data_IF_239691570185
#
_entry.id   IF_239691570185
#
_cell.length_a   1.000
_cell.length_b   1.000
_cell.length_c   1.000
_cell.angle_alpha   90.00
_cell.angle_beta   90.00
_cell.angle_gamma   90.00
#
_symmetry.space_group_name_H-M   'P 1'
#
loop_
_entity.id
_entity.type
_entity.pdbx_description
1 polymer ?
#
# COMPACT_ATOMS: atom_id res chain seq x y z
N UNK A 1 5.56 34.58 22.93
CA UNK A 1 5.54 34.06 21.30
C UNK A 1 5.52 32.92 21.03
N UNK A 2 4.30 32.91 21.23
CA UNK A 2 3.67 31.25 21.01
C UNK A 2 4.02 30.67 20.11
N UNK A 3 4.82 29.38 19.88
CA UNK A 3 5.06 28.54 18.57
C UNK A 3 3.95 27.52 18.16
N UNK A 4 3.63 28.60 16.86
CA UNK A 4 3.24 27.39 15.74
C UNK A 4 2.73 25.95 15.77
N UNK A 5 1.41 25.69 16.08
CA UNK A 5 1.55 24.05 15.66
C UNK A 5 1.13 23.82 14.10
N UNK A 6 2.35 23.32 13.76
CA UNK A 6 2.14 22.61 12.42
C UNK A 6 0.96 21.11 12.56
N UNK A 7 -0.04 20.99 12.74
CA UNK A 7 -0.96 20.16 12.71
C UNK A 7 -1.17 19.43 11.20
N UNK A 8 -0.15 18.09 11.25
CA UNK A 8 -0.55 17.21 10.04
C UNK A 8 -1.55 16.80 10.04
N UNK A 9 -2.17 17.07 8.74
CA UNK A 9 -3.53 17.41 8.35
C UNK A 9 -3.56 15.71 7.27
N UNK A 10 -3.81 14.52 8.22
CA UNK A 10 -4.47 13.53 7.72
C UNK A 10 -5.57 14.00 6.38
N UNK A 11 -5.11 14.29 5.35
CA UNK A 11 -6.23 14.36 3.91
C UNK A 11 -6.04 12.63 3.33
N UNK A 12 -7.05 11.85 3.77
CA UNK A 12 -7.81 11.37 2.60
C UNK A 12 -8.81 12.30 1.96
N UNK A 13 -8.40 11.69 0.44
CA UNK A 13 -9.36 12.65 -0.99
C UNK A 13 -10.24 11.72 -0.39
N UNK A 14 -11.58 11.70 0.22
CA UNK A 14 -12.97 11.22 -0.03
C UNK A 14 -13.58 11.55 -1.75
N UNK A 15 -13.48 10.82 -2.81
CA UNK A 15 -14.48 11.17 -3.42
C UNK A 15 -15.77 11.38 -2.90
N UNK A 16 -16.25 12.11 -3.04
CA UNK A 16 -17.57 12.69 -3.18
C UNK A 16 -18.63 12.28 -3.98
N UNK A 17 -19.07 10.80 -4.24
CA UNK A 17 -20.11 10.58 -4.98
C UNK A 17 -21.50 11.57 -5.15
N UNK A 18 -21.59 12.14 -5.60
CA UNK A 18 -22.86 12.99 -5.38
C UNK A 18 -24.07 12.32 -5.54
N UNK A 19 -24.88 12.68 -4.46
CA UNK A 19 -26.21 12.18 -4.21
C UNK A 19 -26.84 12.65 -5.14
N UNK A 20 -27.45 12.44 -6.39
CA UNK A 20 -28.06 11.96 -7.57
C UNK A 20 -28.33 11.63 -8.41
N UNK A 21 -28.19 10.06 -8.33
CA UNK A 21 -28.74 8.87 -9.90
C UNK A 21 -29.45 8.12 -8.65
N UNK A 22 -30.92 7.99 -9.03
CA UNK A 22 -31.59 7.68 -8.20
C UNK A 22 -31.87 5.93 -9.07
N UNK A 23 -31.09 5.08 -8.57
CA UNK A 23 -32.38 3.67 -9.18
C UNK A 23 -31.75 3.73 -10.59
N UNK A 24 -30.85 2.87 -10.80
CA UNK A 24 -30.50 2.39 -12.41
C UNK A 24 -30.58 0.65 -11.96
N UNK A 25 -31.59 -0.26 -12.31
CA UNK A 25 -31.59 -1.46 -12.36
C UNK A 25 -30.22 -2.00 -12.65
N UNK A 26 -29.31 -2.93 -11.71
CA UNK A 26 -28.19 -3.53 -12.29
C UNK A 26 -28.73 -4.34 -13.71
N UNK A 27 -28.22 -3.72 -14.92
CA UNK A 27 -27.96 -4.74 -16.33
C UNK A 27 -27.44 -6.01 -15.94
N UNK A 28 -28.56 -7.06 -16.03
CA UNK A 28 -28.21 -8.30 -16.19
C UNK A 28 -26.66 -8.84 -16.92
N UNK A 29 -25.64 -9.03 -16.40
CA UNK A 29 -24.13 -8.79 -17.70
C UNK A 29 -23.10 -9.19 -16.83
N UNK A 30 -22.81 -9.75 -15.57
CA UNK A 30 -21.48 -10.39 -15.44
C UNK A 30 -22.11 -11.73 -14.39
N UNK A 31 -23.03 -12.84 -14.87
CA UNK A 31 -22.71 -13.99 -14.52
C UNK A 31 -21.32 -14.48 -14.35
N UNK A 32 -20.77 -14.70 -13.40
CA UNK A 32 -19.70 -15.07 -12.80
C UNK A 32 -20.07 -16.54 -12.80
N UNK A 33 -19.48 -17.61 -14.06
CA UNK A 33 -19.48 -18.48 -14.15
C UNK A 33 -18.72 -18.84 -13.21
N UNK A 34 -19.08 -19.77 -12.16
CA UNK A 34 -18.44 -20.49 -10.86
C UNK A 34 -17.75 -21.03 -10.98
N UNK A 35 -15.99 -21.64 -11.88
CA UNK A 35 -15.75 -23.60 -12.04
C UNK A 35 -15.24 -23.26 -10.87
N UNK A 36 -15.08 -24.76 -10.18
CA UNK A 36 -14.86 -25.58 -9.42
C UNK A 36 -15.78 -24.79 -7.98
N UNK A 37 -15.05 -24.76 -6.67
CA UNK A 37 -15.95 -24.67 -5.86
C UNK A 37 -16.72 -23.18 -5.62
N UNK A 38 -16.43 -22.51 -6.76
CA UNK A 38 -16.91 -21.62 -7.04
C UNK A 38 -16.39 -20.06 -6.04
N UNK A 39 -15.32 -20.28 -5.08
CA UNK A 39 -14.45 -19.16 -4.65
C UNK A 39 -13.07 -19.50 -4.58
N UNK A 40 -12.94 -20.14 -5.33
CA UNK A 40 -11.41 -20.28 -5.89
C UNK A 40 -10.18 -19.74 -4.80
N UNK A 41 -10.73 -20.93 -3.87
CA UNK A 41 -10.18 -20.69 -2.74
C UNK A 41 -8.46 -21.52 -2.30
N UNK A 42 -8.38 -21.89 -3.61
CA UNK A 42 -6.55 -22.50 -3.98
C UNK A 42 -6.12 -20.98 -3.97
N UNK A 43 -7.03 -19.73 -4.61
CA UNK A 43 -5.86 -18.62 -4.88
C UNK A 43 -6.47 -17.88 -3.41
N UNK A 44 -7.66 -17.61 -3.22
CA UNK A 44 -7.79 -16.45 -2.69
C UNK A 44 -7.73 -16.77 -1.18
N UNK A 45 -7.26 -17.93 -0.40
CA UNK A 45 -7.14 -18.07 0.78
C UNK A 45 -6.14 -19.32 0.91
N UNK A 46 -5.61 -20.08 0.10
CA UNK A 46 -4.66 -21.11 0.70
C UNK A 46 -3.27 -20.45 -0.09
N UNK A 47 -2.64 -20.09 -1.36
CA UNK A 47 -2.03 -19.47 -1.74
C UNK A 47 -1.84 -17.74 -1.06
N UNK A 48 -3.17 -16.92 -0.67
CA UNK A 48 -2.96 -15.75 -0.05
C UNK A 48 -2.24 -16.23 1.15
N UNK A 49 -2.82 -16.92 2.36
CA UNK A 49 -2.25 -17.43 3.41
C UNK A 49 -0.56 -17.66 3.38
N UNK A 50 0.30 -18.69 2.23
CA UNK A 50 1.12 -19.49 2.04
C UNK A 50 1.73 -17.81 1.43
N UNK A 51 1.62 -16.64 0.85
CA UNK A 51 2.32 -15.87 0.43
C UNK A 51 2.47 -14.90 1.87
N UNK A 52 1.61 -14.53 2.73
CA UNK A 52 1.58 -13.89 3.89
C UNK A 52 2.87 -14.50 4.58
N UNK A 53 2.94 -15.96 5.16
CA UNK A 53 3.63 -16.44 5.70
C UNK A 53 4.84 -16.45 4.56
N UNK A 54 5.00 -16.19 3.97
CA UNK A 54 6.63 -16.55 2.70
C UNK A 54 7.34 -15.21 3.01
N UNK A 55 6.42 -13.77 2.85
CA UNK A 55 6.99 -12.06 3.04
C UNK A 55 6.77 -12.47 4.92
N UNK A 56 6.23 -12.80 5.60
CA UNK A 56 6.40 -12.71 6.98
C UNK A 56 7.81 -13.11 7.65
N UNK A 57 8.04 -14.00 6.74
CA UNK A 57 9.95 -14.53 7.40
C UNK A 57 10.94 -13.67 6.71
N UNK A 58 10.71 -12.71 6.00
CA UNK A 58 11.48 -11.72 4.91
C UNK A 58 11.70 -10.75 5.98
N UNK A 59 13.01 -10.53 7.15
CA UNK A 59 13.28 -9.95 8.43
C UNK A 59 14.55 -9.82 8.21
N UNK A 60 14.90 -8.59 8.91
CA UNK A 60 16.45 -8.47 9.30
C UNK A 60 16.66 -8.58 10.59
N UNK A 61 15.17 -8.50 11.26
CA UNK A 61 15.33 -9.42 12.75
C UNK A 61 15.69 -10.37 12.89
N UNK A 62 16.56 -11.38 14.08
CA UNK A 62 16.99 -13.01 14.20
C UNK A 62 15.58 -13.02 15.30
N UNK A 63 14.64 -14.21 14.83
CA UNK A 63 13.88 -14.24 15.49
C UNK A 63 12.34 -13.39 15.97
N UNK A 64 12.38 -12.30 15.03
CA UNK A 64 11.15 -11.66 15.23
C UNK A 64 10.86 -10.71 13.85
N UNK A 65 10.01 -10.39 13.57
CA UNK A 65 9.76 -9.70 11.66
C UNK A 65 10.24 -8.31 11.99
N UNK A 66 11.27 -7.99 11.35
CA UNK A 66 11.44 -6.44 11.42
C UNK A 66 11.97 -6.40 10.06
N UNK A 67 11.07 -5.09 9.55
CA UNK A 67 11.45 -5.11 7.74
C UNK A 67 11.27 -3.53 7.20
N UNK A 68 12.53 -2.78 7.45
CA UNK A 68 12.26 -1.24 7.90
C UNK A 68 12.79 -0.50 6.41
N UNK A 69 12.05 0.61 6.13
CA UNK A 69 12.37 1.62 4.90
C UNK A 69 13.78 1.25 4.09
N UNK A 70 13.92 0.58 2.62
CA UNK A 70 15.17 0.43 2.36
C UNK A 70 16.45 -0.37 2.82
N UNK A 71 15.38 -0.78 3.67
CA UNK A 71 16.37 -2.05 4.49
C UNK A 71 17.05 -3.70 3.40
N UNK A 72 18.09 -4.35 3.63
CA UNK A 72 17.55 -5.62 3.06
C UNK A 72 16.71 -6.33 3.24
N UNK A 73 16.23 -6.63 4.26
CA UNK A 73 15.07 -7.38 4.19
C UNK A 73 13.78 -6.78 3.06
N UNK A 74 13.37 -5.22 3.14
CA UNK A 74 13.16 -4.50 1.65
C UNK A 74 12.73 -4.90 0.76
N UNK A 75 14.56 -4.80 0.05
CA UNK A 75 14.96 -5.81 -1.22
C UNK A 75 14.58 -6.96 -0.89
N UNK A 76 14.77 -8.15 -0.47
CA UNK A 76 13.81 -9.03 -0.49
C UNK A 76 12.49 -9.32 -0.57
N UNK A 77 11.90 -8.79 0.28
CA UNK A 77 10.21 -8.38 -0.25
C UNK A 77 10.00 -7.73 -1.27
N UNK A 78 11.22 -6.75 -2.23
CA UNK A 78 10.80 -6.47 -3.18
C UNK A 78 10.44 -7.34 -3.73
N UNK A 79 11.63 -8.06 -4.17
CA UNK A 79 11.54 -9.33 -5.44
C UNK A 79 10.31 -10.11 -5.05
N UNK A 80 10.29 -11.00 -3.92
CA UNK A 80 8.71 -11.57 -4.15
C UNK A 80 7.79 -11.07 -4.49
N UNK A 81 7.42 -9.80 -3.98
CA UNK A 81 6.21 -9.20 -4.09
C UNK A 81 6.10 -8.45 -5.91
N UNK A 82 7.00 -8.10 -6.52
CA UNK A 82 6.83 -8.19 -7.67
C UNK A 82 7.15 -9.42 -8.76
N UNK A 83 7.63 -10.63 -8.23
CA UNK A 83 6.95 -12.08 -8.65
C UNK A 83 5.57 -12.19 -8.61
N UNK A 84 4.68 -12.37 -7.01
CA UNK A 84 3.47 -12.09 -6.92
C UNK A 84 2.69 -11.16 -8.14
N UNK A 85 2.98 -10.16 -8.02
CA UNK A 85 2.69 -9.24 -9.01
C UNK A 85 2.40 -9.74 -10.49
N UNK A 86 3.81 -10.17 -11.03
CA UNK A 86 3.77 -10.67 -12.42
C UNK A 86 3.13 -11.76 -12.61
N UNK A 87 2.58 -12.58 -11.82
CA UNK A 87 2.25 -13.66 -11.51
C UNK A 87 1.06 -13.52 -11.61
N UNK A 88 0.46 -12.17 -10.93
CA UNK A 88 -0.49 -11.73 -11.58
C UNK A 88 -1.48 -11.01 -12.49
N UNK A 89 -0.46 -10.89 -13.56
CA UNK A 89 -0.81 -10.20 -14.44
C UNK A 89 -0.38 -9.22 -14.69
N UNK A 90 0.87 -8.45 -13.67
CA UNK A 90 0.78 -7.06 -13.95
C UNK A 90 2.22 -6.71 -14.45
N UNK A 91 2.29 -5.55 -14.95
CA UNK A 91 3.37 -4.86 -15.61
C UNK A 91 3.98 -4.29 -14.25
N UNK A 92 4.66 -4.36 -14.02
CA UNK A 92 5.88 -3.92 -12.48
C UNK A 92 7.26 -3.00 -12.62
N UNK A 93 7.19 -2.18 -11.50
CA UNK A 93 8.10 -1.57 -11.31
C UNK A 93 8.36 -0.83 -9.92
N UNK A 94 9.72 -0.61 -9.56
CA UNK A 94 10.42 0.39 -7.75
C UNK A 94 10.36 1.75 -8.29
N UNK A 95 9.56 2.94 -7.79
CA UNK A 95 9.55 4.35 -8.01
C UNK A 95 10.99 4.56 -7.25
N UNK A 96 11.33 6.08 -7.18
CA UNK A 96 12.31 6.29 -6.23
C UNK A 96 12.29 6.27 -4.72
N UNK A 97 11.25 6.14 -4.30
CA UNK A 97 10.74 5.81 -3.13
C UNK A 97 10.03 4.63 -2.62
N UNK A 98 11.30 3.79 -3.42
CA UNK A 98 11.00 2.20 -3.03
C UNK A 98 9.83 1.63 -3.16
N UNK A 99 8.34 2.40 -3.53
CA UNK A 99 7.05 2.48 -3.85
C UNK A 99 7.04 0.90 -5.06
N UNK A 100 6.22 -0.17 -4.73
CA UNK A 100 6.71 -1.29 -5.32
C UNK A 100 5.04 -1.34 -5.74
N UNK A 101 5.14 -1.10 -7.55
CA UNK A 101 3.91 -1.07 -8.43
C UNK A 101 3.55 -2.24 -9.36
N UNK A 102 2.15 -2.60 -9.04
CA UNK A 102 1.87 -3.49 -10.06
C UNK A 102 0.80 -3.21 -10.67
N UNK A 103 0.65 -2.66 -12.09
CA UNK A 103 -0.48 -2.28 -12.92
C UNK A 103 -0.61 -2.92 -14.12
N UNK A 104 -1.81 -3.13 -14.13
CA UNK A 104 -3.06 -3.57 -15.37
C UNK A 104 -3.43 -2.72 -16.54
N UNK A 105 -2.84 -2.36 -17.27
CA UNK A 105 -3.71 -0.82 -18.48
C UNK A 105 -4.14 -1.53 -19.31
N UNK A 106 -5.94 -1.56 -19.53
CA UNK A 106 -6.12 -2.00 -20.51
C UNK A 106 -6.12 -1.50 -22.02
N UNK A 107 -5.97 -1.91 -22.65
CA UNK A 107 -5.53 -1.68 -24.47
C UNK A 107 -6.23 0.16 -24.88
N UNK A 108 -7.18 -0.01 -24.25
CA UNK A 108 -7.66 1.72 -24.81
C UNK A 108 -8.48 1.97 -23.48
N UNK A 109 -8.38 1.87 -22.32
CA UNK A 109 -8.32 2.71 -21.28
C UNK A 109 -8.05 4.35 -21.50
N UNK A 110 -9.44 5.21 -21.46
CA UNK A 110 -9.51 6.92 -21.01
C UNK A 110 -9.59 6.70 -19.93
N UNK A 111 -9.75 5.70 -18.87
CA UNK A 111 -10.47 6.08 -17.36
C UNK A 111 -9.40 6.07 -16.12
N UNK A 112 -9.78 6.32 -15.35
CA UNK A 112 -8.83 7.07 -13.96
C UNK A 112 -8.35 5.77 -13.36
N UNK A 113 -7.78 5.61 -13.21
CA UNK A 113 -6.66 4.07 -11.95
C UNK A 113 -7.83 4.07 -11.18
N UNK A 114 -8.01 3.14 -10.74
CA UNK A 114 -8.34 2.02 -9.64
C UNK A 114 -7.26 1.45 -8.72
N UNK A 115 -6.60 2.42 -7.48
CA UNK A 115 -5.51 1.96 -6.69
C UNK A 115 -5.81 1.55 -5.31
N UNK A 116 -5.21 -0.01 -5.63
CA UNK A 116 -5.43 -1.16 -4.52
C UNK A 116 -3.93 -0.81 -3.74
N UNK A 117 -3.70 -0.37 -2.16
CA UNK A 117 -2.28 -0.38 -1.40
C UNK A 117 -2.24 -0.83 -0.16
N UNK A 118 -1.27 -1.29 0.31
CA UNK A 118 -1.37 -0.95 1.70
C UNK A 118 0.84 -0.82 1.79
N UNK A 119 0.93 -1.27 3.19
CA UNK A 119 2.17 -1.09 3.59
C UNK A 119 3.17 -2.74 3.75
N UNK A 120 4.17 -1.90 2.99
CA UNK A 120 5.21 -3.59 3.19
C UNK A 120 6.18 -3.26 4.59
N UNK A 121 6.25 -2.55 5.12
CA UNK A 121 7.45 -2.05 6.07
C UNK A 121 6.82 -2.72 7.43
N UNK A 122 7.20 -2.59 8.19
CA UNK A 122 6.90 -3.40 9.74
C UNK A 122 7.64 -2.49 10.59
N UNK A 123 6.56 -2.66 11.89
CA UNK A 123 7.21 -2.29 13.29
C UNK A 123 8.61 -3.28 13.63
N UNK A 124 9.06 -3.06 14.63
CA UNK A 124 9.80 -4.06 15.50
C UNK A 124 9.51 -4.89 15.83
N UNK A 125 9.34 -6.52 15.96
CA UNK A 125 8.69 -7.61 16.35
C UNK A 125 7.21 -7.47 15.81
N UNK A 126 6.97 -7.35 14.49
CA UNK A 126 5.60 -6.99 13.94
C UNK A 126 4.97 -8.58 13.67
N UNK A 127 3.86 -8.20 13.18
CA UNK A 127 2.77 -9.60 13.31
C UNK A 127 2.63 -9.59 11.75
N UNK A 128 2.76 -10.60 10.89
CA UNK A 128 2.97 -11.02 9.24
C UNK A 128 1.77 -10.44 8.51
N UNK A 129 0.43 -9.78 9.47
CA UNK A 129 -0.48 -9.44 8.68
C UNK A 129 -0.65 -7.96 8.57
N UNK A 130 0.05 -7.10 9.17
CA UNK A 130 -0.25 -5.66 9.23
C UNK A 130 0.47 -5.13 7.96
N UNK A 131 -0.02 -4.04 6.92
CA UNK A 131 0.26 -4.23 6.42
C UNK A 131 0.27 -4.73 4.81
N UNK A 132 1.27 -5.96 4.53
CA UNK A 132 1.06 -6.97 3.81
C UNK A 132 -0.02 -7.32 3.45
N UNK A 133 -1.37 -7.92 4.27
CA UNK A 133 -2.75 -8.15 4.37
C UNK A 133 -3.13 -8.20 2.72
N UNK A 134 -3.24 -5.92 2.85
CA UNK A 134 -3.34 -5.64 1.70
C UNK A 134 -3.04 -5.45 0.32
N UNK A 135 -1.73 -5.61 0.50
CA UNK A 135 -1.24 -6.24 -0.45
C UNK A 135 -1.28 -7.30 -1.25
N UNK A 136 -1.43 -8.21 -0.29
CA UNK A 136 -1.47 -9.84 -0.87
C UNK A 136 -2.98 -9.88 -1.65
N UNK A 137 -3.93 -9.66 -1.12
CA UNK A 137 -5.06 -9.74 -0.95
C UNK A 137 -5.64 -9.05 -2.29
N UNK A 138 -5.04 -7.63 -2.50
CA UNK A 138 -5.11 -7.14 -3.96
C UNK A 138 -4.04 -8.07 -5.22
N UNK A 139 -3.24 -8.80 -4.75
CA UNK A 139 -2.51 -9.51 -5.83
C UNK A 139 -3.38 -10.81 -6.31
N UNK A 140 -3.95 -11.29 -5.14
CA UNK A 140 -4.66 -12.54 -5.40
C UNK A 140 -6.14 -12.11 -6.29
N UNK A 141 -6.88 -11.20 -5.94
CA UNK A 141 -8.10 -11.00 -6.36
C UNK A 141 -7.96 -10.83 -7.90
N UNK A 142 -6.60 -10.09 -8.06
CA UNK A 142 -6.17 -9.97 -9.49
C UNK A 142 -5.68 -11.13 -10.38
N UNK A 143 -5.17 -11.61 -9.77
CA UNK A 143 -4.08 -13.28 -10.22
C UNK A 143 -6.07 -14.19 -10.47
N UNK A 144 -6.84 -14.10 -10.17
CA UNK A 144 -8.19 -14.78 -10.15
C UNK A 144 -8.91 -14.39 -11.59
N UNK A 145 -8.37 -12.76 -11.45
CA UNK A 145 -8.95 -12.32 -12.56
C UNK A 145 -8.27 -12.72 -13.95
N UNK A 146 -6.92 -13.02 -13.37
CA UNK A 146 -5.90 -13.50 -14.98
C UNK A 146 -6.40 -14.80 -15.02
N UNK A 147 -6.45 -15.38 -14.25
CA UNK A 147 -6.55 -17.27 -14.70
C UNK A 147 -8.08 -17.43 -15.54
N UNK A 148 -8.82 -17.05 -14.74
CA UNK A 148 -10.45 -16.84 -15.50
C UNK A 148 -10.32 -15.72 -16.75
N UNK A 149 -9.70 -15.77 -17.09
CA UNK A 149 -9.58 -14.79 -18.40
C UNK A 149 -10.26 -13.15 -17.95
N UNK A 150 -10.62 -13.17 -16.82
CA UNK A 150 -11.67 -11.99 -16.52
C UNK A 150 -10.75 -10.15 -16.63
N UNK A 151 -9.58 -10.85 -16.47
CA UNK A 151 -8.75 -9.69 -16.35
C UNK A 151 -8.80 -8.60 -17.39
N UNK A 152 -8.50 -9.53 -18.51
CA UNK A 152 -8.65 -8.62 -20.10
C UNK A 152 -9.87 -8.04 -20.18
N UNK A 153 -11.13 -8.27 -19.02
CA UNK A 153 -12.46 -7.29 -19.77
C UNK A 153 -12.81 -6.07 -18.90
N UNK A 154 -11.59 -5.66 -18.09
CA UNK A 154 -11.28 -4.86 -17.19
C UNK A 154 -11.52 -3.66 -18.41
N UNK A 155 -12.21 -2.14 -17.96
CA UNK A 155 -11.97 -1.40 -18.76
C UNK A 155 -11.62 0.07 -18.06
N UNK A 156 -11.18 -0.55 -16.56
CA UNK A 156 -10.15 1.31 -15.73
C UNK A 156 -9.30 0.06 -15.72
N UNK A 157 -7.76 1.28 -15.40
CA UNK A 157 -6.40 0.65 -15.44
C UNK A 157 -6.70 0.27 -13.58
N UNK A 158 -6.23 -0.62 -12.90
CA UNK A 158 -6.14 -1.46 -11.65
C UNK A 158 -4.61 -1.42 -11.51
N UNK A 159 -4.02 -1.06 -10.69
CA UNK A 159 -2.50 -1.06 -9.54
C UNK A 159 -2.82 -1.13 -8.57
N UNK A 160 -1.91 -2.46 -8.32
CA UNK A 160 -1.36 -2.61 -6.53
C UNK A 160 -0.31 -1.35 -6.28
N UNK A 161 -0.33 -1.43 -5.06
CA UNK A 161 1.07 -0.41 -4.63
C UNK A 161 1.31 -0.76 -3.44
N UNK A 162 2.46 -1.77 -3.11
CA UNK A 162 3.14 -2.21 -2.11
C UNK A 162 3.75 -0.66 -1.36
N UNK A 163 3.57 0.41 -0.81
CA UNK A 163 3.79 1.34 0.00
C UNK A 163 5.09 1.29 0.92
N UNK A 164 6.27 1.97 0.73
CA UNK A 164 7.65 2.09 1.58
C UNK A 164 7.41 3.18 2.71
N UNK A 165 7.34 2.59 3.57
CA UNK A 165 7.81 3.40 5.56
C UNK A 165 6.69 3.96 5.65
N UNK A 166 5.07 3.64 6.15
CA UNK A 166 4.40 3.78 6.29
C UNK A 166 4.24 4.03 7.72
N UNK A 167 5.06 2.87 8.60
CA UNK A 167 5.18 3.25 10.87
C UNK A 167 6.13 3.75 10.65
N UNK A 168 7.32 4.58 9.90
CA UNK A 168 7.81 5.11 10.08
C UNK A 168 8.81 5.08 11.28
N UNK A 169 9.38 3.64 11.14
CA UNK A 169 10.15 3.46 12.23
C UNK A 169 11.16 3.85 12.23
N UNK A 170 12.51 3.78 11.04
CA UNK A 170 13.38 3.95 10.77
C UNK A 170 13.80 5.54 10.95
N UNK A 171 13.19 6.35 10.38
CA UNK A 171 13.17 7.96 9.95
C UNK A 171 12.33 8.62 11.04
N UNK A 172 11.34 8.44 11.96
CA UNK A 172 10.56 8.75 12.67
C UNK A 172 9.53 10.12 11.99
N UNK A 173 9.35 9.33 10.32
CA UNK A 173 8.88 10.38 9.55
C UNK A 173 7.16 9.61 8.98
N UNK A 174 6.63 8.51 8.95
CA UNK A 174 5.76 8.07 8.70
C UNK A 174 5.49 8.53 7.12
N UNK A 175 4.69 7.04 6.49
CA UNK A 175 4.13 7.84 5.07
C UNK A 175 5.30 8.07 3.91
N UNK A 176 6.75 7.85 3.95
CA UNK A 176 7.01 8.51 3.14
C UNK A 176 6.79 8.14 2.09
N UNK A 177 6.84 6.77 1.21
CA UNK A 177 6.14 6.39 0.07
C UNK A 177 4.80 6.98 -0.39
N UNK A 178 3.65 7.04 0.50
CA UNK A 178 2.37 7.24 0.12
C UNK A 178 1.75 8.69 -0.09
N UNK A 179 3.37 9.20 0.88
CA UNK A 179 3.23 11.11 0.79
C UNK A 179 4.22 11.39 -0.83
N UNK A 180 5.02 10.41 -1.06
CA UNK A 180 5.46 11.09 -2.62
C UNK A 180 4.32 10.70 -3.28
N UNK A 181 3.58 9.14 -3.53
CA UNK A 181 2.71 9.33 -4.73
C UNK A 181 1.67 10.43 -4.60
N UNK A 182 1.37 10.91 -3.43
CA UNK A 182 0.29 12.11 -3.40
C UNK A 182 1.33 13.58 -3.55
N UNK A 183 1.87 13.33 -3.23
CA UNK A 183 2.88 14.44 -4.15
C UNK A 183 2.77 16.05 -2.65
N UNK A 184 2.99 15.27 -1.60
CA UNK A 184 2.55 16.33 -0.33
C UNK A 184 4.21 15.63 0.24
N UNK A 185 5.05 14.81 0.22
CA UNK A 185 6.06 14.65 0.85
C UNK A 185 7.04 16.21 0.77
N UNK A 186 7.89 16.70 1.82
CA UNK A 186 8.47 17.87 1.60
C UNK A 186 10.12 17.59 1.52
N UNK A 187 10.59 18.55 0.39
CA UNK A 187 12.44 18.30 0.32
C UNK A 187 13.14 17.59 1.49
N UNK A 188 12.07 18.99 2.79
CA UNK A 188 12.83 18.70 3.87
C UNK A 188 13.47 17.07 4.49
N UNK A 189 12.48 16.29 3.88
CA UNK A 189 12.27 14.77 4.15
C UNK A 189 13.89 14.17 4.02
N UNK A 190 14.17 14.84 2.90
CA UNK A 190 15.73 14.20 2.52
C UNK A 190 16.68 14.14 3.76
N UNK A 191 16.60 15.51 4.27
CA UNK A 191 17.66 15.75 5.20
C UNK A 191 17.42 15.04 6.51
N UNK A 192 16.13 13.84 7.05
CA UNK A 192 16.10 13.59 7.94
C UNK A 192 16.94 12.80 8.17
N UNK A 193 17.50 12.65 9.23
CA UNK A 193 18.54 11.41 9.71
C UNK A 193 17.56 10.04 10.32
N UNK A 194 18.42 9.24 10.44
CA UNK A 194 18.18 7.85 11.20
C UNK A 194 18.85 7.79 12.20
N UNK A 195 18.57 6.85 13.48
CA UNK A 195 19.49 7.12 14.69
C UNK A 195 20.92 6.71 14.64
N UNK A 196 21.45 6.37 13.24
CA UNK A 196 22.48 6.19 12.90
C UNK A 196 23.42 7.24 12.12
N UNK A 197 22.33 8.25 11.99
CA UNK A 197 23.00 9.71 11.40
C UNK A 197 22.91 9.42 10.19
N UNK A 198 22.26 8.91 9.77
CA UNK A 198 22.51 8.27 7.55
C UNK A 198 21.07 9.27 7.73
N UNK A 199 21.28 9.56 6.79
CA UNK A 199 19.95 10.60 6.08
C UNK A 199 18.97 10.04 5.07
N UNK A 200 18.09 10.30 4.99
CA UNK A 200 16.90 9.65 3.79
C UNK A 200 17.72 9.77 2.44
N UNK A 201 18.43 11.24 1.97
CA UNK A 201 19.25 11.42 0.84
C UNK A 201 20.60 10.18 0.91
N UNK A 202 21.11 10.04 1.66
CA UNK A 202 22.48 9.26 1.66
C UNK A 202 21.64 7.45 1.37
N UNK A 203 20.54 7.15 2.22
CA UNK A 203 19.94 5.87 1.99
C UNK A 203 19.69 5.69 0.45
N UNK A 204 18.62 6.58 0.10
CA UNK A 204 18.21 6.53 -1.41
C UNK A 204 19.15 6.18 -2.16
N UNK A 205 20.85 7.13 -1.79
CA UNK A 205 21.53 6.97 -2.85
C UNK A 205 22.19 5.80 -2.78
N UNK A 206 22.65 5.36 -1.37
CA UNK A 206 23.22 4.14 -1.36
C UNK A 206 22.21 2.68 -2.04
N UNK A 207 21.22 2.79 -2.58
CA UNK A 207 20.20 2.17 -2.82
C UNK A 207 20.25 1.91 -4.24
N UNK A 208 21.17 3.35 -5.06
CA UNK A 208 20.96 4.03 -6.39
C UNK A 208 19.76 4.32 -6.33
N UNK A 209 18.65 4.68 -5.67
CA UNK A 209 17.88 5.81 -6.10
C UNK A 209 18.00 7.15 -6.35
N UNK A 210 17.53 8.30 -7.36
CA UNK A 210 17.96 9.49 -7.68
C UNK A 210 17.63 9.82 -6.36
N UNK A 211 17.69 10.92 -5.75
CA UNK A 211 17.69 11.41 -4.26
C UNK A 211 17.86 13.12 -4.33
N UNK A 212 16.57 13.17 -5.60
CA UNK A 212 16.80 14.93 -5.80
C UNK A 212 15.31 15.21 -5.74
N UNK A 213 15.06 16.85 -5.45
CA UNK A 213 13.70 16.90 -5.21
C UNK A 213 12.71 16.48 -6.65
N UNK A 214 13.43 16.99 -7.89
CA UNK A 214 12.94 16.56 -8.92
C UNK A 214 12.40 15.14 -8.74
N UNK A 215 13.19 14.25 -8.49
CA UNK A 215 13.18 12.71 -8.70
C UNK A 215 11.85 12.32 -8.04
N UNK A 216 11.79 13.23 -6.59
CA UNK A 216 10.37 13.05 -5.30
C UNK A 216 9.01 13.32 -6.70
N UNK A 217 9.49 14.68 -7.13
CA UNK A 217 8.20 15.18 -7.79
C UNK A 217 7.90 14.27 -9.15
N UNK A 218 8.64 13.56 -9.39
CA UNK A 218 8.03 12.16 -10.66
C UNK A 218 7.53 11.20 -10.18
N UNK A 219 7.77 10.86 -8.53
CA UNK A 219 6.79 9.48 -8.01
C UNK A 219 5.14 10.64 -8.32
N UNK A 220 5.00 11.47 -8.05
CA UNK A 220 3.55 12.07 -7.92
C UNK A 220 2.71 11.86 -8.54
N UNK A 221 1.52 11.50 -8.48
CA UNK A 221 0.44 10.61 -9.08
C UNK A 221 -0.17 12.40 -9.56
N UNK A 222 -0.73 12.37 -10.88
CA UNK A 222 -1.69 13.52 -11.30
C UNK A 222 -3.07 13.44 -10.89
N UNK A 223 -3.90 14.39 -10.16
CA UNK A 223 -5.08 13.88 -9.60
C UNK A 223 -6.02 13.44 -10.59
N UNK A 224 -6.21 13.88 -11.71
CA UNK A 224 -6.81 13.40 -13.21
C UNK A 224 -6.47 12.06 -13.60
N UNK A 225 -5.42 11.52 -12.88
CA UNK A 225 -5.07 9.68 -13.30
C UNK A 225 -5.62 9.07 -12.45
N UNK A 226 -6.25 8.94 -11.39
CA UNK A 226 -7.09 8.43 -9.89
C UNK A 226 -7.85 8.37 -9.87
N UNK A 227 -9.09 7.78 -9.79
CA UNK A 227 -10.49 7.62 -9.97
C UNK A 227 -10.96 7.43 -8.25
N UNK A 228 -10.28 6.23 -7.86
CA UNK A 228 -10.17 6.06 -6.54
C UNK A 228 -9.27 4.91 -5.67
N UNK A 229 -8.91 5.53 -4.67
CA UNK A 229 -8.15 4.36 -3.97
C UNK A 229 -9.05 3.83 -3.11
N UNK A 230 -8.14 2.12 -2.97
CA UNK A 230 -8.96 0.99 -1.65
C UNK A 230 -7.94 0.13 -1.10
N UNK A 231 -8.04 0.43 0.27
CA UNK A 231 -7.03 -0.62 0.89
C UNK A 231 -7.90 -1.49 2.00
N UNK A 232 -7.41 -2.88 1.86
CA UNK A 232 -7.77 -4.08 2.82
C UNK A 232 -6.47 -4.26 3.80
N UNK A 233 -7.64 -3.56 5.03
CA UNK A 233 -6.22 -4.05 6.43
C UNK A 233 -7.35 -4.42 7.56
N UNK A 234 -6.08 -4.97 8.49
CA UNK A 234 -6.89 -5.78 9.85
C UNK A 234 -7.18 -4.78 10.72
N UNK A 235 -8.17 -5.09 11.09
CA UNK A 235 -9.20 -3.89 12.13
C UNK A 235 -8.05 -3.31 13.34
N UNK A 236 -6.87 -4.02 13.65
CA UNK A 236 -6.14 -3.62 14.78
C UNK A 236 -6.75 -3.17 16.43
N UNK A 237 -7.79 -4.22 16.33
CA UNK A 237 -8.79 -4.07 17.30
C UNK A 237 -9.66 -5.09 17.77
N UNK A 238 -10.15 -4.90 18.57
CA UNK A 238 -11.06 -6.11 19.16
C UNK A 238 -12.61 -6.21 18.60
N UNK A 239 -13.47 -5.50 17.83
CA UNK A 239 -14.97 -4.78 17.73
C UNK A 239 -15.07 -6.07 16.81
N UNK A 240 -14.54 -6.44 15.86
CA UNK A 240 -14.71 -7.36 14.64
C UNK A 240 -15.00 -8.73 14.97
N UNK A 241 -13.75 -9.31 15.92
CA UNK A 241 -14.01 -10.22 16.78
C UNK A 241 -15.35 -10.52 17.82
N UNK A 242 -15.28 -9.19 18.27
CA UNK A 242 -16.20 -9.71 19.33
C UNK A 242 -17.88 -9.67 18.89
N UNK A 243 -17.82 -8.67 17.55
CA UNK A 243 -18.89 -8.70 17.07
C UNK A 243 -19.60 -10.29 16.34
N UNK A 244 -18.23 -10.79 16.12
CA UNK A 244 -18.32 -12.61 15.11
C UNK A 244 -18.48 -11.97 13.78
N UNK A 245 -17.90 -11.00 13.36
CA UNK A 245 -18.10 -10.20 11.61
C UNK A 245 -16.38 -10.50 11.31
N UNK A 246 -16.77 -11.23 10.16
CA UNK A 246 -15.55 -11.72 9.25
C UNK A 246 -14.69 -10.07 8.46
N UNK A 247 -15.48 -9.17 8.42
CA UNK A 247 -15.34 -8.06 7.37
C UNK A 247 -16.18 -6.81 7.89
N UNK A 248 -15.47 -5.56 8.27
CA UNK A 248 -15.59 -4.52 8.46
C UNK A 248 -15.66 -2.95 7.02
N UNK A 249 -16.79 -2.16 6.66
CA UNK A 249 -16.33 -1.44 5.92
C UNK A 249 -15.75 -0.16 6.72
N UNK A 250 -15.00 0.16 6.07
CA UNK A 250 -14.73 1.33 7.28
C UNK A 250 -15.22 2.79 6.92
N UNK A 251 -16.18 3.54 7.71
CA UNK A 251 -16.30 4.70 7.69
C UNK A 251 -15.53 6.04 7.54
N UNK A 252 -14.26 5.74 8.34
CA UNK A 252 -13.20 7.18 8.64
C UNK A 252 -12.00 6.54 9.57
N UNK A 253 -11.09 7.57 9.34
CA UNK A 253 -10.42 6.96 10.49
C UNK A 253 -9.91 7.97 11.74
N UNK A 254 -9.58 7.56 13.09
CA UNK A 254 -9.54 8.78 14.28
C UNK A 254 -8.06 9.31 13.69
N UNK A 255 -8.11 10.93 14.04
CA UNK A 255 -6.80 11.57 13.56
C UNK A 255 -5.89 11.14 14.88
N UNK A 256 -4.60 11.13 14.42
CA UNK A 256 -3.55 10.68 15.33
C UNK A 256 -2.61 12.10 15.53
N UNK A 257 -2.06 12.14 16.94
CA UNK A 257 -1.04 13.17 16.93
C UNK A 257 0.29 12.28 18.10
N UNK A 258 1.48 12.78 17.48
CA UNK A 258 2.20 12.17 18.23
C UNK A 258 3.50 12.92 18.60
N UNK A 259 3.54 13.05 20.20
CA UNK A 259 4.24 13.63 20.88
C UNK A 259 5.22 13.56 21.47
N UNK A 260 6.55 14.11 21.62
CA UNK A 260 8.05 13.76 21.73
C UNK A 260 8.09 14.90 23.10
N UNK A 261 8.12 13.74 24.74
CA UNK A 261 8.13 14.76 25.76
C UNK A 261 9.75 14.33 25.92
N UNK A 262 10.60 15.70 26.14
CA UNK A 262 12.25 16.08 26.72
C UNK A 262 11.60 16.37 28.57
N UNK A 263 11.78 15.82 29.50
CA UNK A 263 12.16 16.02 31.11
C UNK A 263 13.52 16.51 31.12
N UNK A 264 13.59 17.72 31.60
CA UNK A 264 14.74 18.80 31.80
C UNK A 264 14.85 18.46 33.50
N UNK A 265 15.95 17.13 33.88
CA UNK A 265 16.23 17.17 35.08
C UNK A 265 17.23 18.07 35.85
#
# INVERSE_FOLDING_TARGET
MAPSSTSVLLILLLSVVPASLASTPVSDGLELELGGDGLYREILRDETVLRLKELGKISDGEGFLERTFLSPASFRATDVIISWMKDAGLTTWVDQMGNIHGRFEPSNSTDKALLIGSHMDTVIDAGMYDGALGIICAISALKVLRVTGKLQRLTRPVEVIAFSDEEGVRFQTTFLGSAAVAGILPESILQVSDKSGTTVQEVLRLNSFEASADALGQVKYSPESVGSYVEVHLEQGPVLEALRYPLGVVKGIAGQTRLKIKNYS
#
